data_IF_384365479070
#
_entry.id   IF_384365479070
#
_cell.length_a   1.000
_cell.length_b   1.000
_cell.length_c   1.000
_cell.angle_alpha   90.00
_cell.angle_beta   90.00
_cell.angle_gamma   90.00
#
_symmetry.space_group_name_H-M   'P 1'
#
loop_
_entity.id
_entity.type
_entity.pdbx_description
1 polymer ?
#
# COMPACT_ATOMS: atom_id res chain seq x y z
N UNK A 1 -12.06 9.82 20.47
CA UNK A 1 -13.18 9.38 19.94
C UNK A 1 -13.57 10.34 18.66
N UNK A 2 -13.22 10.37 17.68
CA UNK A 2 -13.29 11.29 16.86
C UNK A 2 -14.01 10.33 15.52
N UNK A 3 -15.13 10.76 14.65
CA UNK A 3 -16.13 10.84 13.96
C UNK A 3 -15.65 10.22 12.42
N UNK A 4 -15.77 8.96 12.33
CA UNK A 4 -16.32 8.66 10.99
C UNK A 4 -17.23 9.59 10.24
N UNK A 5 -17.09 10.18 9.44
CA UNK A 5 -17.88 11.13 8.53
C UNK A 5 -17.41 10.58 7.25
N UNK A 6 -18.43 10.12 6.37
CA UNK A 6 -18.45 9.95 5.09
C UNK A 6 -17.76 9.91 3.60
N UNK A 7 -18.09 9.12 2.76
CA UNK A 7 -18.05 8.45 1.77
C UNK A 7 -17.54 9.86 0.42
N UNK A 8 -16.48 9.40 0.30
CA UNK A 8 -15.78 10.33 -0.53
C UNK A 8 -14.65 9.37 -1.06
N UNK A 9 -14.08 8.94 -1.59
CA UNK A 9 -12.67 8.42 -2.18
C UNK A 9 -12.02 8.15 -1.09
N UNK A 10 -11.71 6.99 -0.38
CA UNK A 10 -11.44 6.10 1.01
C UNK A 10 -9.31 6.78 0.33
N UNK A 11 -8.83 7.49 0.55
CA UNK A 11 -7.67 7.59 0.75
C UNK A 11 -7.19 8.17 2.19
N UNK A 12 -7.77 6.78 3.06
CA UNK A 12 -8.00 7.13 4.70
C UNK A 12 -7.87 5.53 5.63
N UNK A 13 -6.52 5.05 5.92
CA UNK A 13 -5.91 4.66 7.15
C UNK A 13 -4.59 5.28 7.04
N UNK A 14 -4.31 6.46 7.73
CA UNK A 14 -3.05 7.56 7.92
C UNK A 14 -1.98 6.80 6.77
N UNK A 15 -2.03 7.32 5.80
CA UNK A 15 -0.56 7.29 5.01
C UNK A 15 0.00 8.52 5.58
N UNK A 16 0.49 8.20 6.35
CA UNK A 16 1.73 9.27 6.43
C UNK A 16 3.05 9.48 5.52
N UNK A 17 2.53 8.98 4.21
CA UNK A 17 3.33 9.12 2.98
C UNK A 17 2.49 10.45 2.08
N UNK A 18 3.74 10.86 0.91
CA UNK A 18 3.46 11.10 -0.27
C UNK A 18 3.69 10.02 -1.08
N UNK A 19 2.60 10.09 -2.20
CA UNK A 19 3.48 9.80 -3.48
C UNK A 19 3.21 10.67 -4.65
N UNK A 20 3.87 10.47 -5.41
CA UNK A 20 4.17 11.47 -6.66
C UNK A 20 2.81 11.41 -7.70
N UNK A 21 1.72 12.36 -8.46
CA UNK A 21 1.27 12.30 -8.96
C UNK A 21 1.31 12.11 -10.51
N UNK A 22 2.76 12.38 -10.89
CA UNK A 22 3.61 12.22 -12.27
C UNK A 22 4.51 11.63 -11.94
N UNK A 23 5.18 10.96 -12.88
CA UNK A 23 6.25 10.58 -13.20
C UNK A 23 7.58 11.14 -13.20
N UNK A 24 8.79 11.21 -11.85
CA UNK A 24 9.70 12.01 -11.80
C UNK A 24 11.09 10.94 -12.01
N UNK A 25 12.05 11.27 -12.05
CA UNK A 25 13.38 10.34 -12.27
C UNK A 25 13.72 9.85 -11.28
N UNK A 26 13.31 8.11 -11.10
CA UNK A 26 13.90 7.23 -11.02
C UNK A 26 12.29 6.78 -10.02
N UNK A 27 11.16 7.25 -10.26
CA UNK A 27 10.19 7.07 -9.68
C UNK A 27 9.61 5.75 -10.95
N UNK A 28 8.96 4.65 -10.18
CA UNK A 28 8.39 3.91 -10.79
C UNK A 28 6.83 3.95 -10.59
N UNK A 29 5.67 3.29 -10.93
CA UNK A 29 4.20 3.31 -11.36
C UNK A 29 3.87 2.74 -9.69
N UNK A 30 3.05 2.82 -8.73
CA UNK A 30 2.07 2.20 -7.91
C UNK A 30 1.00 2.51 -8.32
N UNK A 31 0.66 0.58 -8.76
CA UNK A 31 -0.46 0.26 -9.37
C UNK A 31 -1.53 -0.15 -7.97
N UNK A 32 -2.76 0.52 -7.89
CA UNK A 32 -3.77 -0.01 -7.17
C UNK A 32 -5.16 -1.05 -7.98
N UNK A 33 -5.25 -2.02 -7.48
CA UNK A 33 -6.33 -3.23 -8.12
C UNK A 33 -7.26 -3.73 -6.61
N UNK A 34 -8.60 -3.84 -7.03
CA UNK A 34 -9.64 -3.73 -6.16
C UNK A 34 -10.47 -4.85 -6.36
N UNK A 35 -10.43 -5.81 -5.30
CA UNK A 35 -11.11 -7.31 -5.54
C UNK A 35 -12.42 -6.80 -4.70
N UNK A 36 -13.98 -7.56 -5.57
CA UNK A 36 -15.05 -6.90 -4.90
C UNK A 36 -15.40 -7.65 -4.29
N UNK A 37 -14.73 -8.87 -4.17
CA UNK A 37 -15.39 -10.03 -3.13
C UNK A 37 -14.83 -9.96 -1.78
N UNK A 38 -13.74 -9.70 -1.56
CA UNK A 38 -12.96 -9.36 -0.83
C UNK A 38 -13.23 -7.93 -0.09
N UNK A 39 -14.08 -6.84 -1.17
CA UNK A 39 -13.32 -5.52 -0.57
C UNK A 39 -12.64 -5.20 0.26
N UNK A 40 -11.53 -5.16 -0.97
CA UNK A 40 -9.83 -5.20 -0.37
C UNK A 40 -8.85 -4.48 -1.30
N UNK A 41 -7.95 -3.27 -1.14
CA UNK A 41 -6.84 -2.48 -1.97
C UNK A 41 -5.83 -3.41 -2.31
N UNK A 42 -5.24 -3.65 -3.35
CA UNK A 42 -4.36 -4.15 -3.46
C UNK A 42 -2.90 -3.16 -3.91
N UNK A 43 -2.38 -2.60 -3.47
CA UNK A 43 -1.00 -1.63 -4.08
C UNK A 43 0.28 -2.31 -4.35
N UNK A 44 0.64 -2.31 -5.22
CA UNK A 44 1.81 -3.06 -5.62
C UNK A 44 2.63 -2.30 -7.11
N UNK A 45 4.03 -1.76 -6.69
CA UNK A 45 4.87 -1.87 -8.10
C UNK A 45 5.12 -2.63 -8.52
N UNK A 46 5.06 -4.22 -8.56
CA UNK A 46 5.87 -5.15 -9.58
C UNK A 46 4.29 -5.88 -10.49
N UNK A 47 4.58 -5.60 -11.66
CA UNK A 47 3.87 -6.04 -13.06
C UNK A 47 3.71 -7.45 -13.05
N UNK A 48 4.13 -8.51 -12.45
CA UNK A 48 4.55 -9.79 -12.53
C UNK A 48 3.50 -10.18 -11.10
N UNK A 49 3.24 -9.22 -9.73
CA UNK A 49 2.16 -9.68 -8.73
C UNK A 49 0.68 -9.02 -9.79
N UNK A 50 0.86 -7.94 -9.75
CA UNK A 50 -0.60 -7.10 -10.79
C UNK A 50 -1.02 -8.64 -11.47
N UNK A 51 0.00 -8.95 -12.13
CA UNK A 51 -0.38 -9.79 -13.70
C UNK A 51 -1.12 -10.95 -12.40
N UNK A 52 -0.30 -12.02 -11.99
CA UNK A 52 -1.16 -12.90 -10.99
C UNK A 52 -2.31 -12.39 -10.54
N UNK A 53 -2.39 -11.20 -9.17
CA UNK A 53 -3.65 -11.03 -8.67
C UNK A 53 -5.13 -10.53 -9.94
N UNK A 54 -5.04 -10.09 -10.96
CA UNK A 54 -5.54 -10.22 -11.81
C UNK A 54 -6.19 -11.16 -12.51
N UNK A 55 -4.96 -12.18 -12.53
CA UNK A 55 -5.45 -13.49 -13.38
C UNK A 55 -6.08 -14.83 -12.57
N UNK A 56 -5.45 -15.04 -11.22
CA UNK A 56 -6.02 -15.49 -10.16
C UNK A 56 -6.49 -15.42 -9.14
N UNK A 57 -6.37 -14.09 -8.38
CA UNK A 57 -6.89 -14.01 -7.35
C UNK A 57 -7.81 -12.82 -7.27
N UNK A 58 -8.83 -12.78 -8.31
CA UNK A 58 -9.90 -12.17 -8.58
C UNK A 58 -10.06 -10.23 -8.29
N UNK A 59 -8.63 -9.97 -8.23
CA UNK A 59 -8.55 -8.38 -8.13
C UNK A 59 -8.79 -7.88 -9.67
N UNK A 60 -9.02 -6.50 -9.99
CA UNK A 60 -9.29 -6.33 -11.09
C UNK A 60 -8.63 -4.64 -10.92
N UNK A 61 -7.61 -4.63 -11.80
CA UNK A 61 -6.86 -3.29 -11.94
C UNK A 61 -7.73 -2.18 -12.49
N UNK A 62 -7.45 -0.80 -11.23
CA UNK A 62 -7.86 -0.03 -11.22
C UNK A 62 -6.99 1.43 -12.20
N UNK A 63 -6.07 1.64 -11.55
CA UNK A 63 -4.98 2.81 -11.64
C UNK A 63 -4.06 2.23 -11.57
N UNK A 64 -3.26 3.64 -12.23
CA UNK A 64 -1.93 3.72 -11.33
C UNK A 64 -2.05 5.20 -10.39
N UNK A 65 -2.40 4.50 -8.69
CA UNK A 65 -2.78 5.38 -7.79
C UNK A 65 -1.43 6.53 -8.04
N UNK A 66 -0.46 6.42 -8.02
CA UNK A 66 0.98 7.37 -8.35
C UNK A 66 2.40 6.96 -9.01
N UNK A 67 3.06 7.60 -8.55
CA UNK A 67 4.70 6.76 -8.52
C UNK A 67 5.36 7.02 -7.46
N UNK A 68 6.28 6.17 -7.36
CA UNK A 68 6.97 5.86 -6.12
C UNK A 68 8.55 5.39 -6.04
N UNK A 69 9.41 5.50 -5.18
CA UNK A 69 10.48 4.72 -5.45
C UNK A 69 10.76 3.44 -5.02
N UNK A 70 11.52 3.03 -5.89
CA UNK A 70 11.78 0.89 -5.81
C UNK A 70 12.13 1.10 -4.82
N UNK A 71 13.32 1.95 -4.27
CA UNK A 71 14.13 1.99 -3.12
C UNK A 71 14.88 3.07 -2.92
N UNK A 72 15.80 2.88 -1.95
CA UNK A 72 16.46 4.19 -1.15
C UNK A 72 17.02 5.17 -1.55
N UNK A 73 16.80 5.35 -2.47
CA UNK A 73 17.12 6.32 -3.68
C UNK A 73 17.51 7.51 -3.56
N UNK A 74 16.18 7.91 -2.74
CA UNK A 74 16.35 9.69 -2.42
C UNK A 74 16.30 9.30 -0.85
N UNK A 75 17.04 10.47 -0.40
CA UNK A 75 17.41 9.99 0.71
C UNK A 75 16.45 10.55 2.04
N UNK A 76 15.13 11.40 1.57
CA UNK A 76 14.64 11.82 2.35
C UNK A 76 12.90 10.78 2.09
N UNK A 77 13.28 9.45 1.80
CA UNK A 77 12.07 8.45 1.62
C UNK A 77 12.16 7.64 2.56
N UNK A 78 11.32 6.96 3.20
CA UNK A 78 11.19 5.99 4.25
C UNK A 78 10.54 4.54 3.39
N UNK A 79 10.91 2.94 4.30
CA UNK A 79 9.83 2.39 3.45
C UNK A 79 7.76 2.12 3.97
N UNK A 80 7.47 1.85 2.66
CA UNK A 80 5.89 1.33 3.08
C UNK A 80 6.15 -0.03 3.34
N UNK A 81 5.86 -0.08 4.79
CA UNK A 81 5.43 -1.81 4.90
C UNK A 81 4.32 -1.89 4.50
N UNK A 82 4.06 -3.64 3.80
CA UNK A 82 3.20 -3.95 3.18
C UNK A 82 3.07 -5.17 4.33
N UNK A 83 1.99 -5.51 4.62
CA UNK A 83 1.35 -6.50 5.65
C UNK A 83 0.24 -7.23 5.57
N UNK A 84 -0.04 -8.51 5.30
CA UNK A 84 -1.08 -9.26 4.84
C UNK A 84 -1.84 -10.04 5.94
N UNK A 85 -3.37 -9.64 6.45
CA UNK A 85 -4.40 -10.73 7.51
C UNK A 85 -4.67 -11.88 6.21
N UNK A 86 -4.08 -13.27 6.51
CA UNK A 86 -4.82 -14.21 5.33
C UNK A 86 -6.40 -14.63 5.78
N UNK A 87 -6.22 -14.59 7.59
CA UNK A 87 -7.68 -14.85 8.20
C UNK A 87 -8.82 -13.76 8.13
N UNK A 88 -8.05 -12.41 7.73
CA UNK A 88 -9.31 -11.22 6.97
C UNK A 88 -9.21 -10.96 5.65
N UNK A 89 -8.33 -11.67 4.97
CA UNK A 89 -8.31 -10.98 3.32
C UNK A 89 -7.87 -9.36 2.91
N UNK A 90 -6.89 -9.21 3.95
CA UNK A 90 -7.01 -7.81 4.13
C UNK A 90 -5.46 -7.44 4.28
N UNK A 91 -5.12 -5.91 3.49
CA UNK A 91 -3.83 -5.51 2.97
C UNK A 91 -3.62 -4.37 4.00
N UNK A 92 -2.90 -4.14 4.81
CA UNK A 92 -2.25 -3.21 5.64
C UNK A 92 -0.90 -2.44 5.09
N UNK A 93 -0.67 -1.39 4.67
CA UNK A 93 0.18 -0.23 4.54
C UNK A 93 0.30 1.05 5.71
N UNK A 94 1.85 1.00 6.14
CA UNK A 94 2.19 1.75 7.24
C UNK A 94 3.55 2.47 6.68
N UNK A 95 4.12 3.36 7.13
CA UNK A 95 5.57 3.90 7.28
C UNK A 95 5.97 3.84 8.35
N UNK A 96 5.26 3.39 9.55
CA UNK A 96 5.55 3.25 11.05
C UNK A 96 5.93 1.91 11.34
N UNK A 97 7.41 1.89 11.24
CA UNK A 97 7.69 0.09 11.48
C UNK A 97 7.42 -0.26 13.13
N UNK A 98 6.80 1.02 14.12
CA UNK A 98 6.44 0.12 15.46
C UNK A 98 4.94 -0.56 15.19
N UNK A 99 4.47 0.43 14.64
CA UNK A 99 2.68 -0.11 13.83
C UNK A 99 2.85 -1.30 13.33
N UNK A 100 4.05 -1.52 12.66
CA UNK A 100 4.12 -2.58 11.43
C UNK A 100 4.60 -4.15 12.10
N UNK A 101 5.29 -3.81 12.96
CA UNK A 101 6.05 -4.74 14.09
C UNK A 101 4.92 -5.09 15.10
N UNK A 102 4.08 -4.11 15.60
CA UNK A 102 2.98 -4.47 16.31
C UNK A 102 1.83 -5.27 15.87
N UNK A 103 1.55 -4.52 15.04
CA UNK A 103 0.61 -5.63 13.96
C UNK A 103 1.02 -6.87 13.40
N UNK A 104 1.96 -7.34 13.42
CA UNK A 104 2.98 -8.72 12.83
C UNK A 104 2.62 -9.51 14.18
N UNK A 105 3.44 -8.80 15.55
CA UNK A 105 3.07 -9.77 16.49
C UNK A 105 1.83 -9.79 17.15
N UNK A 106 0.76 -9.32 17.32
CA UNK A 106 -0.77 -9.01 17.91
C UNK A 106 -1.73 -8.89 17.62
N UNK A 107 -1.91 -8.27 16.10
CA UNK A 107 -2.62 -8.08 15.21
C UNK A 107 -3.25 -9.24 14.40
N UNK A 108 -2.70 -10.34 14.39
CA UNK A 108 -2.65 -11.40 13.34
C UNK A 108 -2.15 -11.17 11.59
N UNK A 109 -1.41 -10.10 11.55
CA UNK A 109 -0.47 -9.72 10.27
C UNK A 109 0.40 -10.43 10.10
N UNK A 110 0.44 -10.54 8.91
CA UNK A 110 1.85 -11.03 8.22
C UNK A 110 2.77 -10.01 7.77
N UNK A 111 4.29 -9.87 7.75
CA UNK A 111 4.60 -8.47 7.31
C UNK A 111 5.43 -9.28 5.95
N UNK A 112 5.00 -9.03 4.93
CA UNK A 112 4.95 -9.10 3.68
C UNK A 112 6.42 -8.45 3.03
N UNK A 113 6.70 -7.35 3.64
CA UNK A 113 7.76 -6.91 3.22
C UNK A 113 7.66 -5.29 2.99
N UNK A 114 8.60 -4.70 2.21
CA UNK A 114 8.81 -2.98 1.80
C UNK A 114 8.09 -2.95 0.05
N UNK A 115 6.96 -2.54 0.06
CA UNK A 115 5.76 -1.94 -0.88
C UNK A 115 6.64 -1.23 -1.59
N UNK A 116 7.04 -0.34 -1.14
CA UNK A 116 7.56 1.12 -1.97
C UNK A 116 8.71 1.87 -1.24
N UNK A 117 9.18 2.82 -1.60
CA UNK A 117 9.74 4.15 -0.71
C UNK A 117 9.18 5.50 -1.06
N UNK A 118 8.43 6.03 0.13
CA UNK A 118 8.12 7.19 -0.29
C UNK A 118 8.00 7.93 0.68
N UNK A 119 7.41 9.32 0.39
CA UNK A 119 7.95 10.68 1.48
C UNK A 119 7.04 10.84 2.33
N UNK A 120 7.82 10.79 3.73
CA UNK A 120 6.46 11.10 4.75
C UNK A 120 6.07 12.42 4.99
N UNK A 121 5.19 12.60 5.38
CA UNK A 121 4.44 13.34 5.91
C UNK A 121 4.10 13.55 7.21
N UNK A 122 4.84 14.62 8.35
CA UNK A 122 4.73 14.82 9.57
C UNK A 122 3.72 15.55 9.76
#
# INVERSE_FOLDING_TARGET
MSNAIYDSGYLSEVFQGTIFTTQVSGSIPLYRLYNPTTVDHLYTTSTAQKGSAVAQDGYRYEEIAGYVYESDVCPDTVPLYHLYSYAGTDNFYTIDEEEAVSAAAHAGYTMVGTAAWVIPTY
#
